data_IF_421351261655
#
_entry.id   IF_421351261655
#
_cell.length_a   1.000
_cell.length_b   1.000
_cell.length_c   1.000
_cell.angle_alpha   90.00
_cell.angle_beta   90.00
_cell.angle_gamma   90.00
#
_symmetry.space_group_name_H-M   'P 1'
#
loop_
_entity.id
_entity.type
_entity.pdbx_description
1 polymer ?
#
# COMPACT_ATOMS: atom_id res chain seq x y z
N UNK A 1 -8.51 -31.35 -16.84
CA UNK A 1 -8.26 -29.50 -16.56
C UNK A 1 -8.55 -29.40 -14.65
N UNK A 2 -7.99 -29.29 -13.92
CA UNK A 2 -8.78 -28.81 -13.03
C UNK A 2 -9.09 -27.83 -12.92
N UNK A 3 -10.12 -27.26 -12.65
CA UNK A 3 -10.32 -25.52 -12.46
C UNK A 3 -9.60 -25.34 -10.76
N UNK A 4 -8.72 -24.47 -10.68
CA UNK A 4 -8.49 -24.22 -8.98
C UNK A 4 -9.58 -23.66 -8.42
N UNK A 5 -9.99 -23.92 -7.57
CA UNK A 5 -11.38 -23.42 -6.50
C UNK A 5 -11.03 -22.16 -6.55
N UNK A 6 -11.93 -21.34 -6.55
CA UNK A 6 -12.00 -19.73 -6.24
C UNK A 6 -11.35 -19.38 -5.10
N UNK A 7 -11.18 -20.38 -3.76
CA UNK A 7 -11.09 -20.11 -2.81
C UNK A 7 -9.72 -20.59 -2.34
N UNK A 8 -8.79 -21.38 -3.73
CA UNK A 8 -7.67 -21.83 -3.38
C UNK A 8 -6.70 -20.59 -2.73
N UNK A 9 -5.45 -20.37 -2.43
CA UNK A 9 -5.01 -19.59 -1.67
C UNK A 9 -3.49 -19.91 -2.82
N UNK A 10 -3.24 -18.88 -3.44
CA UNK A 10 -1.80 -18.70 -4.06
C UNK A 10 -1.07 -18.05 -4.09
N UNK A 11 -0.06 -18.31 -4.17
CA UNK A 11 1.40 -17.30 -4.40
C UNK A 11 1.96 -17.35 -5.58
N UNK A 12 1.44 -15.74 -6.15
CA UNK A 12 2.14 -15.72 -7.67
C UNK A 12 3.19 -14.39 -7.90
N UNK A 13 4.12 -14.61 -8.80
CA UNK A 13 4.57 -13.25 -8.91
C UNK A 13 3.68 -13.21 -10.60
N UNK A 14 3.53 -11.92 -10.84
CA UNK A 14 2.79 -11.18 -11.45
C UNK A 14 2.83 -10.30 -12.69
N UNK A 15 3.91 -9.53 -12.43
CA UNK A 15 4.79 -8.94 -13.23
C UNK A 15 6.71 -8.66 -12.98
N UNK A 16 7.30 -8.35 -13.79
CA UNK A 16 8.44 -8.38 -13.75
C UNK A 16 9.12 -6.97 -14.48
N UNK A 17 8.25 -6.43 -14.87
CA UNK A 17 8.41 -4.74 -15.70
C UNK A 17 9.23 -3.87 -14.39
N UNK A 18 9.94 -2.98 -15.16
CA UNK A 18 10.71 -1.85 -14.46
C UNK A 18 9.83 -1.06 -13.99
N UNK A 19 9.66 -0.69 -13.03
CA UNK A 19 9.02 1.14 -12.57
C UNK A 19 10.05 1.55 -11.89
N UNK A 20 9.19 2.64 -11.37
CA UNK A 20 9.82 3.93 -10.47
C UNK A 20 8.79 4.69 -9.91
N UNK A 21 7.37 4.72 -9.95
CA UNK A 21 6.21 4.96 -9.37
C UNK A 21 5.39 3.89 -9.29
N UNK A 22 4.76 3.61 -7.86
CA UNK A 22 3.60 2.94 -7.76
C UNK A 22 2.37 3.65 -7.47
N UNK A 23 1.80 2.66 -7.94
CA UNK A 23 -0.22 3.57 -7.97
C UNK A 23 -1.19 1.94 -7.59
N UNK A 24 -1.40 2.28 -5.85
CA UNK A 24 -2.65 1.04 -5.42
C UNK A 24 -3.41 1.26 -5.24
N UNK A 25 -4.64 0.56 -5.87
CA UNK A 25 -6.25 1.38 -5.74
C UNK A 25 -7.01 -0.34 -5.34
N UNK A 26 -6.97 -0.54 -3.76
CA UNK A 26 -7.77 -1.98 -3.82
C UNK A 26 -8.37 -1.70 -2.14
N UNK A 27 -9.32 -2.47 -2.16
CA UNK A 27 -10.00 -2.25 -1.06
C UNK A 27 -9.63 -3.37 0.54
N UNK A 28 -9.20 -4.51 -0.27
CA UNK A 28 -8.45 -5.02 1.53
C UNK A 28 -7.37 -5.79 1.25
N UNK A 29 -6.37 -5.47 1.34
CA UNK A 29 -5.06 -6.21 0.93
C UNK A 29 -3.80 -5.36 1.87
N UNK A 30 -3.07 -6.32 2.21
CA UNK A 30 -1.91 -6.06 3.09
C UNK A 30 -0.84 -5.45 1.74
N UNK A 31 -0.21 -4.24 1.92
CA UNK A 31 0.31 -3.68 0.89
C UNK A 31 1.79 -3.32 1.65
N UNK A 32 2.84 -4.38 0.65
CA UNK A 32 4.27 -3.82 1.19
C UNK A 32 5.23 -3.84 -0.03
N UNK A 33 6.15 -2.42 0.06
CA UNK A 33 6.28 -2.10 -0.67
C UNK A 33 7.50 -1.88 -0.15
N UNK A 34 9.08 -2.19 -0.87
CA UNK A 34 10.30 -2.71 -0.17
C UNK A 34 11.42 -2.90 -1.20
N UNK A 35 12.81 -2.62 -0.79
CA UNK A 35 13.31 -3.00 -1.42
C UNK A 35 13.75 -4.36 -1.61
N UNK A 36 14.38 -4.90 -2.90
CA UNK A 36 14.67 -6.15 -3.70
C UNK A 36 15.64 -6.25 -4.51
N UNK A 37 15.91 -7.26 -5.21
CA UNK A 37 16.96 -7.77 -6.14
C UNK A 37 16.56 -7.39 -7.38
N UNK A 38 15.00 -7.43 -7.65
CA UNK A 38 13.95 -7.47 -8.96
C UNK A 38 12.94 -6.37 -8.74
N UNK A 39 12.36 -5.88 -10.22
CA UNK A 39 11.56 -5.49 -9.78
C UNK A 39 9.86 -6.68 -10.36
N UNK A 40 9.22 -6.97 -9.00
CA UNK A 40 8.53 -7.47 -9.25
C UNK A 40 7.05 -6.96 -8.21
N UNK A 41 6.15 -7.55 -8.79
CA UNK A 41 4.66 -7.78 -7.91
C UNK A 41 4.17 -9.46 -7.13
N UNK A 42 4.23 -9.79 -5.99
CA UNK A 42 3.97 -10.50 -5.53
C UNK A 42 2.83 -10.77 -4.74
N UNK A 43 2.00 -11.80 -5.25
CA UNK A 43 0.21 -11.95 -4.62
C UNK A 43 0.93 -12.71 -3.83
N UNK A 44 -0.16 -12.97 -2.49
CA UNK A 44 -0.25 -13.87 -1.83
C UNK A 44 -1.68 -13.85 -1.52
N UNK A 45 -2.71 -14.95 -1.81
CA UNK A 45 -3.97 -14.94 -1.25
C UNK A 45 -5.25 -16.05 -1.80
N UNK A 46 -5.77 -15.89 -1.90
CA UNK A 46 -7.40 -16.40 -2.56
C UNK A 46 -7.15 -16.38 -4.13
N UNK A 47 -7.02 -16.63 -5.30
CA UNK A 47 -7.08 -16.79 -6.52
C UNK A 47 -8.22 -15.64 -6.89
N UNK A 48 -9.30 -16.23 -6.34
CA UNK A 48 -10.62 -14.74 -7.14
C UNK A 48 -10.02 -13.59 -6.45
N UNK A 49 -8.92 -12.90 -5.77
CA UNK A 49 -8.98 -11.79 -5.41
C UNK A 49 -7.58 -11.04 -5.83
N UNK A 50 -6.83 -11.91 -6.65
CA UNK A 50 -5.94 -11.82 -7.81
C UNK A 50 -5.90 -10.66 -8.43
N UNK A 51 -5.12 -9.38 -8.51
CA UNK A 51 -5.12 -8.16 -8.51
C UNK A 51 -4.81 -7.68 -10.00
N UNK A 52 -5.30 -6.71 -10.75
CA UNK A 52 -4.82 -6.77 -11.74
C UNK A 52 -3.33 -5.67 -12.09
N UNK A 53 -2.32 -6.01 -12.54
CA UNK A 53 -1.50 -5.13 -12.32
C UNK A 53 -0.75 -4.99 -13.75
N UNK A 54 -0.49 -3.71 -14.10
CA UNK A 54 -0.26 -3.08 -15.28
C UNK A 54 1.05 -2.56 -14.96
N UNK A 55 2.40 -2.26 -15.66
CA UNK A 55 3.25 -1.48 -15.65
C UNK A 55 2.98 -0.28 -17.13
N UNK A 56 2.88 0.70 -17.16
CA UNK A 56 2.99 1.73 -17.88
C UNK A 56 3.41 2.80 -17.41
N UNK A 57 4.05 3.25 -18.76
CA UNK A 57 5.13 4.93 -18.45
C UNK A 57 5.93 4.88 -17.19
N UNK A 58 6.10 3.93 -17.06
CA UNK A 58 7.37 3.33 -15.24
C UNK A 58 6.34 3.35 -14.15
N UNK A 59 5.28 3.68 -14.65
CA UNK A 59 4.51 3.48 -13.32
C UNK A 59 3.54 2.31 -13.24
N UNK A 60 4.00 1.43 -12.29
CA UNK A 60 3.15 -0.07 -11.47
C UNK A 60 2.06 0.54 -10.89
N UNK A 61 1.14 0.14 -11.94
CA UNK A 61 -0.47 0.07 -11.58
C UNK A 61 -0.92 -1.40 -10.83
N UNK A 62 -1.40 -1.54 -9.89
CA UNK A 62 -2.28 -2.19 -9.18
C UNK A 62 -3.48 -1.98 -8.73
N UNK A 63 -4.38 -3.07 -8.97
CA UNK A 63 -6.15 -2.30 -9.02
C UNK A 63 -6.80 -3.86 -8.25
N UNK A 64 -8.15 -3.77 -7.65
CA UNK A 64 -8.64 -4.45 -7.41
C UNK A 64 -9.75 -5.01 -9.35
N UNK A 65 -9.93 -6.12 -8.74
CA UNK A 65 -10.50 -6.78 -10.54
C UNK A 65 -12.24 -6.36 -10.24
N UNK A 66 -12.68 -5.37 -11.77
CA UNK A 66 -14.17 -4.75 -11.56
C UNK A 66 -14.46 -6.10 -11.24
N UNK A 67 -15.55 -6.14 -10.54
CA UNK A 67 -16.39 -6.86 -10.44
C UNK A 67 -16.93 -7.84 -8.72
N UNK A 68 -15.59 -7.31 -7.98
CA UNK A 68 -16.24 -7.43 -6.30
C UNK A 68 -16.44 -5.98 -5.85
N UNK A 69 -18.10 -6.03 -6.86
CA UNK A 69 -18.85 -5.14 -6.03
C UNK A 69 -19.33 -6.13 -5.06
N UNK A 70 -19.42 -6.04 -3.55
CA UNK A 70 -20.21 -6.54 -2.68
C UNK A 70 -21.55 -6.26 -2.78
N UNK A 71 -22.27 -6.97 -4.09
CA UNK A 71 -23.88 -6.77 -4.30
C UNK A 71 -24.38 -7.44 -2.91
N UNK A 72 -25.18 -7.10 -2.08
CA UNK A 72 -25.89 -7.29 -1.16
C UNK A 72 -25.78 -8.69 -0.63
N UNK A 73 -25.01 -8.65 -0.09
CA UNK A 73 -24.19 -10.28 0.43
C UNK A 73 -23.31 -9.56 2.04
N UNK A 74 -23.64 -9.79 3.21
CA UNK A 74 -23.05 -9.82 4.57
C UNK A 74 -21.51 -9.57 4.17
N UNK A 75 -20.69 -8.75 4.39
CA UNK A 75 -19.38 -8.70 4.68
C UNK A 75 -18.80 -9.65 5.71
N UNK A 76 -19.98 -9.80 6.53
CA UNK A 76 -19.35 -10.52 7.33
C UNK A 76 -19.36 -12.54 6.63
N UNK A 77 -19.98 -12.76 5.95
CA UNK A 77 -19.40 -13.86 5.17
C UNK A 77 -18.38 -14.67 4.39
N UNK A 78 -17.53 -13.15 3.84
CA UNK A 78 -16.70 -13.25 4.01
C UNK A 78 -15.42 -13.44 4.72
N UNK A 79 -15.51 -13.12 6.09
CA UNK A 79 -14.49 -13.40 7.38
C UNK A 79 -15.36 -15.14 8.02
N UNK A 80 -15.74 -15.69 7.80
CA UNK A 80 -15.99 -16.88 8.13
C UNK A 80 -15.52 -17.72 7.28
N UNK A 81 -14.61 -18.41 8.32
CA UNK A 81 -13.05 -19.39 8.43
C UNK A 81 -12.18 -18.74 7.31
N UNK A 82 -11.30 -18.66 8.42
CA UNK A 82 -9.96 -18.34 7.84
C UNK A 82 -9.65 -17.61 6.59
N UNK A 83 -10.15 -16.65 6.85
CA UNK A 83 -9.95 -15.64 5.68
C UNK A 83 -8.18 -14.95 5.49
N UNK A 84 -7.84 -15.49 4.97
CA UNK A 84 -6.44 -14.99 4.85
C UNK A 84 -6.35 -13.66 4.04
N UNK A 85 -5.96 -12.42 4.64
CA UNK A 85 -6.05 -11.44 4.37
C UNK A 85 -4.92 -10.95 3.42
N UNK A 86 -5.69 -10.86 1.79
CA UNK A 86 -4.35 -10.82 0.84
C UNK A 86 -3.02 -9.81 0.96
N UNK A 87 -2.04 -10.08 0.53
CA UNK A 87 -0.51 -9.34 0.96
C UNK A 87 -0.38 -9.40 -0.80
N UNK A 88 0.09 -7.75 -0.90
CA UNK A 88 0.38 -7.68 -2.01
C UNK A 88 2.12 -7.15 -1.83
N UNK A 89 2.96 -7.51 -2.38
CA UNK A 89 4.37 -7.09 -1.97
C UNK A 89 5.20 -6.63 -3.73
N UNK A 90 5.41 -5.72 -3.69
CA UNK A 90 5.95 -5.02 -4.78
C UNK A 90 7.65 -4.67 -3.95
N UNK A 91 8.13 -5.15 -4.97
CA UNK A 91 9.69 -5.14 -4.99
C UNK A 91 10.06 -4.51 -6.09
N UNK A 92 11.48 -3.49 -5.63
CA UNK A 92 12.04 -3.15 -6.52
C UNK A 92 14.12 -2.79 -6.57
N UNK A 93 14.53 -2.63 -6.87
CA UNK A 93 15.95 -2.60 -6.47
C UNK A 93 16.85 -1.57 -6.68
N UNK A 94 15.84 -0.44 -7.06
CA UNK A 94 16.00 1.08 -6.64
C UNK A 94 15.78 1.32 -5.53
N UNK A 95 16.89 2.02 -4.73
CA UNK A 95 16.66 2.57 -3.58
C UNK A 95 15.72 3.94 -3.68
N UNK A 96 14.87 4.29 -4.58
CA UNK A 96 14.57 5.45 -4.31
C UNK A 96 12.67 5.30 -5.67
N UNK A 97 11.70 5.62 -4.82
CA UNK A 97 10.98 5.94 -5.68
C UNK A 97 10.40 7.24 -5.78
N UNK A 98 9.95 7.50 -6.93
CA UNK A 98 9.70 9.20 -7.08
C UNK A 98 8.42 9.11 -6.58
N UNK A 99 7.41 8.67 -6.77
CA UNK A 99 6.15 8.81 -6.37
C UNK A 99 5.71 7.71 -5.74
N UNK A 100 4.90 7.83 -4.96
CA UNK A 100 3.64 6.57 -4.54
C UNK A 100 2.35 6.70 -4.25
N UNK A 101 1.30 6.32 -4.79
CA UNK A 101 -0.35 6.45 -4.47
C UNK A 101 -0.59 5.33 -4.09
N UNK A 102 -1.40 4.90 -2.95
CA UNK A 102 -2.09 3.56 -2.65
C UNK A 102 -3.01 4.26 -1.90
N UNK A 103 -4.37 3.66 -2.44
CA UNK A 103 -5.60 3.75 -1.82
C UNK A 103 -6.05 2.53 -1.29
N UNK A 104 -6.56 1.95 -0.13
CA UNK A 104 -6.94 1.00 0.30
C UNK A 104 -8.15 1.13 2.03
N UNK A 105 -9.22 0.17 1.88
CA UNK A 105 -9.31 0.47 2.92
C UNK A 105 -9.38 -0.18 3.84
N UNK A 106 -8.77 -1.37 3.60
CA UNK A 106 -8.61 -2.37 4.94
C UNK A 106 -7.42 -3.16 4.57
N UNK A 107 -6.72 -3.08 5.40
CA UNK A 107 -4.87 -3.61 5.52
C UNK A 107 -3.83 -2.66 5.59
N UNK A 108 -2.89 -2.80 6.40
CA UNK A 108 -1.81 -2.48 6.00
C UNK A 108 -0.65 -1.97 5.32
N UNK A 109 -0.09 -0.24 5.12
CA UNK A 109 0.77 -0.12 4.30
C UNK A 109 1.89 -0.23 4.93
N UNK A 110 3.07 -0.66 4.70
CA UNK A 110 4.12 -0.86 4.71
C UNK A 110 5.61 -0.59 3.83
N UNK A 111 5.95 0.66 3.72
CA UNK A 111 7.06 1.23 2.63
C UNK A 111 8.39 1.05 3.33
N UNK A 112 9.64 0.26 2.92
CA UNK A 112 10.70 -0.46 3.78
C UNK A 112 12.01 -0.60 2.98
N UNK A 113 12.98 0.27 3.61
CA UNK A 113 13.80 0.22 2.83
C UNK A 113 14.28 1.15 1.25
N UNK A 114 12.99 1.90 1.11
CA UNK A 114 13.34 2.63 -0.12
C UNK A 114 12.77 4.16 0.01
N UNK A 115 13.53 4.75 -0.51
CA UNK A 115 13.22 6.25 -0.41
C UNK A 115 12.04 6.70 -1.15
N UNK A 116 10.92 7.24 -0.24
CA UNK A 116 10.02 7.91 -0.90
C UNK A 116 9.84 9.51 -0.91
N UNK A 117 10.10 10.20 -2.09
CA UNK A 117 10.35 10.94 -2.41
C UNK A 117 9.09 12.50 -2.45
N UNK A 118 7.96 11.61 -2.76
CA UNK A 118 6.71 12.04 -2.82
C UNK A 118 5.36 10.83 -2.89
N UNK A 119 4.31 11.72 -2.47
CA UNK A 119 3.21 10.86 -2.61
C UNK A 119 2.03 10.82 -1.60
N UNK A 120 1.08 10.25 -1.87
CA UNK A 120 -0.56 9.67 -1.23
C UNK A 120 -0.92 8.52 -0.93
N UNK A 121 -0.83 8.41 0.38
CA UNK A 121 -1.41 7.50 0.91
C UNK A 121 -2.47 7.71 1.93
N UNK A 122 -3.80 6.83 0.86
CA UNK A 122 -5.29 6.80 1.61
C UNK A 122 -5.52 5.42 2.15
N UNK A 123 -5.96 5.41 3.55
CA UNK A 123 -5.90 4.42 4.38
C UNK A 123 -7.08 4.61 5.23
N UNK A 124 -8.39 3.48 5.12
CA UNK A 124 -9.28 3.73 6.45
C UNK A 124 -9.10 2.96 7.45
N UNK A 125 -8.56 2.04 7.40
CA UNK A 125 -8.53 0.94 8.56
C UNK A 125 -7.00 0.45 8.42
N UNK A 126 -6.13 0.46 9.73
CA UNK A 126 -4.92 -0.46 10.30
C UNK A 126 -3.95 0.95 9.71
N UNK A 127 -2.80 0.64 10.08
CA UNK A 127 -0.99 0.94 10.15
C UNK A 127 -0.55 1.43 8.68
N UNK A 128 0.07 2.53 8.84
CA UNK A 128 1.05 2.69 7.98
C UNK A 128 2.27 3.49 8.74
N UNK A 129 3.28 2.55 7.92
CA UNK A 129 4.62 2.71 7.57
C UNK A 129 5.35 3.24 6.79
N UNK A 130 5.91 4.22 6.55
CA UNK A 130 7.10 4.63 5.75
C UNK A 130 8.52 4.28 6.68
N UNK A 131 9.22 3.97 6.29
CA UNK A 131 10.73 3.73 6.85
C UNK A 131 11.56 4.46 6.08
N UNK A 132 11.77 5.33 5.28
CA UNK A 132 12.56 5.94 4.81
C UNK A 132 11.90 7.16 3.53
N UNK A 133 11.32 8.31 4.14
CA UNK A 133 11.76 9.46 3.60
C UNK A 133 12.33 10.36 3.33
N UNK A 134 12.24 11.08 1.93
CA UNK A 134 12.93 11.97 1.15
C UNK A 134 12.23 13.24 0.70
N UNK A 135 11.14 13.16 0.75
CA UNK A 135 10.15 14.28 0.88
C UNK A 135 10.64 15.91 1.26
N UNK A 136 10.05 16.85 0.53
CA UNK A 136 10.45 18.44 1.20
C UNK A 136 9.49 18.67 2.12
N UNK A 137 8.22 17.95 1.71
CA UNK A 137 7.08 18.47 3.07
C UNK A 137 6.37 17.24 3.46
N UNK A 138 5.32 17.79 4.57
CA UNK A 138 4.78 16.58 4.90
C UNK A 138 3.48 17.09 5.60
N UNK A 139 2.01 16.12 5.07
CA UNK A 139 0.72 16.36 5.16
C UNK A 139 0.58 15.07 6.04
N UNK A 140 0.84 14.60 7.27
CA UNK A 140 0.12 13.53 7.71
C UNK A 140 -1.23 13.58 8.79
N UNK A 141 -2.32 13.09 8.75
CA UNK A 141 -3.25 13.16 9.91
C UNK A 141 -3.86 11.85 9.74
N UNK A 142 -4.77 11.38 11.47
CA UNK A 142 -5.06 10.66 11.36
C UNK A 142 -6.33 11.06 12.10
N UNK A 143 -7.71 10.26 11.85
CA UNK A 143 -8.98 10.48 12.97
C UNK A 143 -9.01 10.20 14.14
N UNK A 144 -8.21 8.58 14.02
CA UNK A 144 -8.15 7.29 15.01
C UNK A 144 -6.72 7.30 15.34
N UNK A 145 -5.81 7.42 16.06
CA UNK A 145 -4.60 7.08 15.98
C UNK A 145 -3.31 7.92 15.97
N UNK A 146 -2.23 8.01 15.94
CA UNK A 146 -0.69 8.87 16.72
C UNK A 146 -0.21 9.24 14.86
N UNK A 147 -0.13 9.82 15.04
CA UNK A 147 1.32 10.23 14.03
C UNK A 147 2.67 10.05 15.22
N UNK A 148 3.47 9.92 14.32
CA UNK A 148 4.82 9.25 14.98
C UNK A 148 6.26 9.63 13.78
N UNK A 149 7.01 10.41 13.96
CA UNK A 149 7.70 10.93 13.31
C UNK A 149 9.24 10.92 14.22
N UNK A 150 9.72 10.31 13.37
CA UNK A 150 11.36 9.76 14.04
C UNK A 150 11.07 9.27 15.69
N UNK A 151 10.52 8.45 15.52
CA UNK A 151 10.20 7.96 17.13
C UNK A 151 9.35 8.84 18.21
N UNK A 152 9.51 10.15 17.05
CA UNK A 152 8.34 11.32 17.66
C UNK A 152 6.85 10.77 18.16
N UNK A 153 6.14 11.16 18.81
CA UNK A 153 4.73 11.49 18.70
C UNK A 153 3.88 12.58 18.88
N UNK A 154 3.68 12.95 17.70
CA UNK A 154 3.34 14.27 16.83
C UNK A 154 1.82 14.85 17.97
N UNK A 155 0.78 13.65 18.27
CA UNK A 155 -0.55 13.39 18.19
C UNK A 155 -1.65 13.40 17.10
N UNK A 156 -2.35 13.75 16.70
CA UNK A 156 -3.12 12.91 15.78
C UNK A 156 -3.06 13.88 14.12
N UNK A 157 -1.92 14.31 13.94
CA UNK A 157 -1.21 15.80 12.75
C UNK A 157 -0.26 16.02 12.92
N UNK A 158 0.44 16.05 11.71
CA UNK A 158 1.88 16.75 11.64
C UNK A 158 1.57 17.42 9.78
N UNK A 159 1.72 18.68 10.16
CA UNK A 159 2.23 19.80 8.70
C UNK A 159 3.34 20.23 8.84
N UNK A 160 3.96 19.96 7.74
CA UNK A 160 5.58 20.57 7.84
C UNK A 160 5.67 20.83 6.17
N UNK A 161 6.07 22.31 5.63
CA UNK A 161 6.58 22.91 4.52
C UNK A 161 5.08 22.04 3.38
N UNK A 162 4.11 21.62 3.86
CA UNK A 162 3.05 21.22 2.85
C UNK A 162 3.00 21.98 1.90
N UNK A 163 3.33 22.56 1.41
CA UNK A 163 3.49 23.56 -0.08
C UNK A 163 4.79 23.51 -0.76
N UNK A 164 5.33 22.54 -0.13
CA UNK A 164 6.81 22.12 -0.90
C UNK A 164 6.33 20.82 -2.24
N UNK A 165 7.71 21.32 -3.09
CA UNK A 165 7.06 20.92 -4.42
C UNK A 165 7.05 19.19 -4.50
N UNK A 166 7.53 18.49 -3.62
CA UNK A 166 7.80 17.33 -3.31
C UNK A 166 7.06 16.95 -1.97
N UNK A 167 5.68 16.51 -1.82
CA UNK A 167 4.99 16.61 -0.46
C UNK A 167 4.48 14.88 -0.67
N UNK A 168 4.72 14.46 0.90
CA UNK A 168 4.36 12.80 1.27
C UNK A 168 3.06 13.37 2.09
N UNK A 169 1.97 13.50 1.68
CA UNK A 169 0.39 13.39 2.36
C UNK A 169 0.16 12.14 2.55
N UNK A 170 -0.29 11.75 4.05
CA UNK A 170 -0.79 10.61 4.45
C UNK A 170 -2.12 10.79 4.91
N UNK A 171 -3.13 10.19 4.89
CA UNK A 171 -4.59 10.32 5.45
C UNK A 171 -5.00 8.68 6.14
N UNK A 172 -5.25 8.89 6.77
CA UNK A 172 -5.68 7.44 7.99
C UNK A 172 -6.66 8.10 9.08
N UNK A 173 -8.57 6.93 8.23
CA UNK A 173 -9.41 7.31 9.13
C UNK A 173 -9.17 6.68 10.97
N UNK A 174 -8.22 5.32 10.67
CA UNK A 174 -8.00 4.45 11.91
C UNK A 174 -7.05 3.56 11.74
N UNK A 175 -5.98 4.18 12.95
CA UNK A 175 -4.86 3.46 12.78
C UNK A 175 -3.78 4.36 13.02
N UNK A 176 -2.25 3.75 13.27
CA UNK A 176 -0.96 4.82 13.50
C UNK A 176 -0.34 5.17 12.08
N UNK A 177 -0.13 6.47 12.20
CA UNK A 177 0.90 6.78 10.88
C UNK A 177 2.32 6.85 11.56
N UNK A 178 3.58 6.42 10.60
CA UNK A 178 4.73 6.02 11.33
C UNK A 178 5.26 6.73 10.19
N UNK A 179 6.38 7.89 10.20
CA UNK A 179 7.03 8.25 8.98
C UNK A 179 8.20 8.24 9.36
N UNK A 180 9.48 7.88 9.13
CA UNK A 180 11.42 8.01 9.29
C UNK A 180 11.45 8.70 7.90
N UNK A 181 12.31 9.90 8.29
CA UNK A 181 12.90 10.86 7.24
C UNK A 181 14.34 10.69 7.59
N UNK A 182 15.57 10.43 6.93
CA UNK A 182 17.00 10.94 7.14
C UNK A 182 17.17 12.10 7.20
N UNK A 183 18.13 12.30 8.68
CA UNK A 183 18.88 13.70 8.57
C UNK A 183 19.44 13.75 7.47
#
# INVERSE_FOLDING_TARGET
MNKASSEQVVQKVITNRKFNQVKVDTSNANIKVKQGNHYRVLFEGRHKLLPKVEVKNKQLIVEDKDGIKVVNGNLFDLFKKHSVVPQITIELPDEKLKNIEIDDSNGSVTVQGIAVSQGEIDLSNDNIMVDHSTADGYDLDTSNGHVEINGSNKGDSYSKNDKARRVLSIDNSNGDITVSYGG
#
